data_IF_318221091775
#
_entry.id   IF_318221091775
#
_cell.length_a   1.000
_cell.length_b   1.000
_cell.length_c   1.000
_cell.angle_alpha   90.00
_cell.angle_beta   90.00
_cell.angle_gamma   90.00
#
_symmetry.space_group_name_H-M   'P 1'
#
loop_
_entity.id
_entity.type
_entity.pdbx_description
1 polymer ?
#
# COMPACT_ATOMS: atom_id res chain seq x y z
N UNK A 1 2.96 -27.87 -15.52
CA UNK A 1 2.98 -26.94 -15.61
C UNK A 1 4.25 -25.86 -15.83
N UNK A 2 5.09 -26.92 -14.94
CA UNK A 2 6.63 -26.29 -14.67
C UNK A 2 7.55 -28.04 -15.31
N UNK A 3 7.31 -29.12 -15.04
CA UNK A 3 7.83 -30.51 -15.69
C UNK A 3 7.41 -30.62 -16.88
N UNK A 4 6.88 -29.90 -17.80
CA UNK A 4 6.59 -30.09 -19.75
C UNK A 4 7.47 -29.06 -20.39
N UNK A 5 8.11 -27.59 -19.11
CA UNK A 5 8.47 -27.13 -20.01
C UNK A 5 10.28 -27.54 -19.60
N UNK A 6 10.74 -28.32 -18.61
CA UNK A 6 12.10 -28.91 -18.09
C UNK A 6 12.02 -30.40 -18.79
N UNK A 7 11.13 -31.19 -18.90
CA UNK A 7 11.26 -32.54 -19.62
C UNK A 7 11.68 -33.67 -19.09
N UNK A 8 11.58 -33.02 -17.32
CA UNK A 8 12.53 -33.41 -16.23
C UNK A 8 11.31 -34.78 -15.56
N UNK A 9 9.74 -34.91 -16.11
CA UNK A 9 9.52 -36.89 -15.75
C UNK A 9 9.69 -37.17 -14.52
N UNK A 10 9.71 -36.15 -13.67
CA UNK A 10 9.76 -36.25 -12.32
C UNK A 10 8.35 -37.01 -11.69
N UNK A 11 7.66 -35.58 -11.63
CA UNK A 11 5.73 -36.44 -11.25
C UNK A 11 5.69 -37.63 -11.67
N UNK A 12 6.26 -38.22 -13.20
CA UNK A 12 5.68 -39.79 -13.40
C UNK A 12 6.61 -40.49 -12.42
N UNK A 13 7.51 -40.15 -11.91
CA UNK A 13 8.74 -41.43 -10.86
C UNK A 13 8.42 -41.14 -9.72
N UNK A 14 7.50 -39.78 -9.18
CA UNK A 14 7.47 -39.29 -8.09
C UNK A 14 6.35 -40.44 -6.96
N UNK A 15 6.58 -40.90 -6.25
CA UNK A 15 5.27 -42.21 -5.34
C UNK A 15 4.33 -40.66 -4.52
N UNK A 16 3.41 -40.79 -4.54
CA UNK A 16 2.18 -39.80 -4.52
C UNK A 16 2.64 -39.96 -2.95
N UNK A 17 2.87 -40.89 -2.19
CA UNK A 17 2.52 -41.15 -0.61
C UNK A 17 4.16 -40.22 0.11
N UNK A 18 5.21 -39.96 -1.05
CA UNK A 18 6.29 -39.16 -0.73
C UNK A 18 6.01 -37.76 -0.75
N UNK A 19 5.59 -37.44 -1.85
CA UNK A 19 4.62 -35.73 -1.72
C UNK A 19 3.83 -35.73 -0.64
N UNK A 20 3.20 -36.45 -0.36
CA UNK A 20 2.43 -36.22 0.78
C UNK A 20 2.28 -36.35 1.97
N UNK A 21 3.70 -36.67 2.18
CA UNK A 21 4.43 -36.76 3.82
C UNK A 21 5.53 -35.49 3.62
N UNK A 22 6.19 -35.02 2.27
CA UNK A 22 6.29 -33.29 2.29
C UNK A 22 5.40 -32.28 2.69
N UNK A 23 4.02 -32.35 2.04
CA UNK A 23 3.45 -31.40 2.68
C UNK A 23 2.61 -31.48 3.58
N UNK A 24 2.67 -32.52 4.60
CA UNK A 24 2.40 -32.78 5.85
C UNK A 24 3.21 -32.17 6.75
N UNK A 25 4.73 -32.59 6.61
CA UNK A 25 5.55 -31.74 7.02
C UNK A 25 5.75 -30.08 6.72
N UNK A 26 5.50 -29.81 6.02
CA UNK A 26 5.69 -28.02 5.48
C UNK A 26 4.73 -27.43 6.02
N UNK A 27 3.03 -28.18 6.43
CA UNK A 27 1.94 -27.73 6.91
C UNK A 27 2.37 -26.37 8.12
N UNK A 28 2.94 -27.06 8.86
CA UNK A 28 3.55 -26.12 10.18
C UNK A 28 4.01 -24.46 9.71
N UNK A 29 4.98 -25.08 9.09
CA UNK A 29 5.98 -23.47 8.28
C UNK A 29 4.58 -23.07 7.55
N UNK A 30 4.16 -23.48 6.98
CA UNK A 30 3.27 -22.72 6.09
C UNK A 30 2.13 -21.48 6.96
N UNK A 31 1.52 -22.77 7.85
CA UNK A 31 0.60 -21.84 9.13
C UNK A 31 1.45 -20.29 9.33
N UNK A 32 2.86 -20.54 9.67
CA UNK A 32 3.26 -19.79 10.59
C UNK A 32 3.70 -18.22 9.55
N UNK A 33 4.08 -18.74 8.61
CA UNK A 33 4.24 -17.75 7.46
C UNK A 33 2.93 -17.19 7.13
N UNK A 34 1.99 -17.41 6.85
CA UNK A 34 1.05 -16.84 6.68
C UNK A 34 -0.19 -16.20 8.11
N UNK A 35 -0.14 -16.57 9.19
CA UNK A 35 0.02 -15.99 10.47
C UNK A 35 0.91 -14.74 10.34
N UNK A 36 2.17 -14.95 10.05
CA UNK A 36 3.25 -13.73 9.89
C UNK A 36 2.38 -12.50 8.70
N UNK A 37 2.29 -13.25 7.76
CA UNK A 37 2.03 -12.52 6.44
C UNK A 37 0.63 -11.19 7.08
N UNK A 38 -0.10 -12.09 7.91
CA UNK A 38 -1.66 -11.56 8.19
C UNK A 38 -1.54 -10.36 8.72
N UNK A 39 -0.45 -10.63 10.26
CA UNK A 39 0.14 -9.71 11.11
C UNK A 39 1.20 -8.37 10.31
N UNK A 40 2.08 -8.84 9.32
CA UNK A 40 2.10 -7.43 8.40
C UNK A 40 0.98 -7.10 7.60
N UNK A 41 -0.02 -7.64 7.36
CA UNK A 41 -1.13 -6.60 6.09
C UNK A 41 -1.96 -5.80 7.40
N UNK A 42 -1.79 -6.26 8.18
CA UNK A 42 -3.02 -5.42 9.77
C UNK A 42 -1.94 -4.15 10.19
N UNK A 43 -0.30 -4.48 10.14
CA UNK A 43 0.28 -3.59 10.40
C UNK A 43 0.33 -2.42 9.51
N UNK A 44 0.87 -2.72 7.97
CA UNK A 44 0.56 -2.08 7.29
C UNK A 44 -0.66 -1.14 7.04
N UNK A 45 -1.71 -2.12 6.93
CA UNK A 45 -2.89 -0.52 7.10
C UNK A 45 -2.68 0.47 8.58
N UNK A 46 -2.29 0.26 9.41
CA UNK A 46 -2.11 1.05 10.84
C UNK A 46 -1.44 1.99 9.88
N UNK A 47 -0.15 1.53 10.00
CA UNK A 47 0.83 2.62 8.86
C UNK A 47 -0.07 3.71 8.23
N UNK A 48 -0.21 3.03 7.42
CA UNK A 48 -0.59 4.20 6.14
C UNK A 48 -1.70 4.70 6.44
N UNK A 49 -2.36 4.59 7.66
CA UNK A 49 -3.48 5.39 8.15
C UNK A 49 -3.14 6.63 8.87
N UNK A 50 -1.64 6.24 9.72
CA UNK A 50 -0.67 7.35 10.27
C UNK A 50 -0.36 8.32 9.47
N UNK A 51 0.28 7.61 8.70
CA UNK A 51 0.97 8.51 7.07
C UNK A 51 0.58 9.47 6.53
N UNK A 52 -1.28 9.17 6.29
CA UNK A 52 -2.02 9.42 5.76
C UNK A 52 -2.59 10.87 6.64
N UNK A 53 -2.58 10.28 7.66
CA UNK A 53 -3.32 11.62 8.59
C UNK A 53 -2.19 12.81 8.76
N UNK A 54 -0.68 11.96 8.96
CA UNK A 54 0.67 12.99 9.17
C UNK A 54 0.40 14.24 7.86
N UNK A 55 0.28 13.73 6.69
CA UNK A 55 0.47 14.47 5.16
C UNK A 55 -1.04 15.61 5.73
N UNK A 56 -2.27 14.84 5.42
CA UNK A 56 -3.26 15.67 5.99
C UNK A 56 -2.94 16.75 7.21
N UNK A 57 -2.46 16.41 7.64
CA UNK A 57 -2.37 17.49 8.90
C UNK A 57 -1.25 18.76 8.33
N UNK A 58 -0.17 18.18 8.10
CA UNK A 58 0.66 19.14 7.10
C UNK A 58 0.00 19.83 6.50
N UNK A 59 -0.89 19.63 5.04
CA UNK A 59 -1.77 20.50 4.39
C UNK A 59 -2.82 21.30 4.82
N UNK A 60 -3.48 20.79 5.70
CA UNK A 60 -3.82 22.22 7.05
C UNK A 60 -3.39 22.97 7.78
N UNK A 61 -2.39 22.89 8.17
CA UNK A 61 -1.32 23.78 8.31
C UNK A 61 -0.46 24.67 7.64
N UNK A 62 -0.42 24.56 6.15
CA UNK A 62 -0.01 24.85 4.94
C UNK A 62 -1.36 26.11 4.32
N UNK A 63 -2.31 25.99 4.78
CA UNK A 63 -3.41 26.94 4.58
C UNK A 63 -4.38 26.31 3.59
N UNK A 64 -4.27 25.13 3.29
CA UNK A 64 -4.96 24.37 2.47
C UNK A 64 -6.22 24.08 2.67
N UNK A 65 -7.77 24.79 2.54
CA UNK A 65 -8.83 24.60 3.34
C UNK A 65 -9.72 23.70 2.36
N UNK A 66 -9.26 22.64 1.44
CA UNK A 66 -9.95 21.80 0.81
C UNK A 66 -9.01 20.85 0.72
N UNK A 67 -8.85 19.91 1.98
CA UNK A 67 -8.36 18.34 2.16
C UNK A 67 -9.39 17.24 2.40
N UNK A 68 -9.47 16.41 0.72
CA UNK A 68 -9.92 15.33 0.43
C UNK A 68 -9.58 13.67 0.91
N UNK A 69 -9.31 13.08 1.54
CA UNK A 69 -9.40 11.60 1.57
C UNK A 69 -10.03 10.58 0.35
N UNK A 70 -9.51 10.02 -0.78
CA UNK A 70 -10.04 9.78 -1.69
C UNK A 70 -9.77 8.21 -1.75
N UNK A 71 -10.75 7.47 -2.38
CA UNK A 71 -10.64 5.56 -1.82
C UNK A 71 -10.36 5.51 -3.56
N UNK A 72 -9.37 5.24 -3.67
CA UNK A 72 -8.46 4.95 -5.30
C UNK A 72 -8.58 3.71 -5.80
N UNK A 73 -9.20 2.41 -4.99
CA UNK A 73 -9.42 1.47 -5.13
C UNK A 73 -10.58 0.52 -4.20
N UNK A 74 -11.00 -0.57 -4.80
CA UNK A 74 -11.55 -1.74 -4.03
C UNK A 74 -10.74 -1.94 -2.65
N UNK A 75 -10.76 -2.16 -1.40
CA UNK A 75 -10.42 -2.38 -0.33
C UNK A 75 -10.09 -4.01 -0.48
N UNK A 76 -10.52 -4.86 -1.36
CA UNK A 76 -10.96 -6.64 -1.72
C UNK A 76 -9.83 -6.05 -2.65
N UNK A 77 -9.62 -5.77 -3.32
CA UNK A 77 -8.41 -5.88 -4.42
C UNK A 77 -7.07 -4.96 -4.57
N UNK A 78 -7.41 -4.02 -3.18
CA UNK A 78 -5.66 -3.26 -2.56
C UNK A 78 -6.31 -3.11 -1.41
N UNK A 79 -5.66 -3.80 -0.39
CA UNK A 79 -5.74 -2.52 0.84
C UNK A 79 -4.87 -1.55 1.12
N UNK A 80 -4.26 -0.98 0.40
CA UNK A 80 -4.00 0.25 0.12
C UNK A 80 -4.52 1.03 -0.92
N UNK A 81 -5.18 1.90 -0.56
CA UNK A 81 -6.56 2.64 -1.33
C UNK A 81 -7.28 3.80 -1.38
N UNK A 82 -6.09 4.25 -0.06
CA UNK A 82 -6.51 5.93 0.14
C UNK A 82 -5.14 6.58 -0.48
N UNK A 83 -6.17 8.30 -1.01
CA UNK A 83 -4.96 9.31 -1.70
C UNK A 83 -5.71 10.35 -1.45
N UNK A 84 -4.75 11.01 -1.44
CA UNK A 84 -5.14 12.50 -0.60
C UNK A 84 -5.73 13.82 -1.95
N UNK A 85 -6.13 14.57 -1.68
CA UNK A 85 -6.61 15.22 -2.73
C UNK A 85 -6.92 16.91 -2.19
N UNK A 86 -5.51 17.19 -2.63
CA UNK A 86 -5.88 18.64 -1.69
C UNK A 86 -6.30 20.07 -2.77
N UNK A 87 -6.86 20.45 -2.71
CA UNK A 87 -7.41 22.01 -3.55
C UNK A 87 -6.45 23.08 -3.20
N UNK A 88 -5.65 23.74 -3.54
CA UNK A 88 -5.63 25.15 -2.95
C UNK A 88 -6.11 26.09 -3.03
N UNK A 89 -7.01 26.82 -2.66
CA UNK A 89 -7.99 27.67 -2.83
C UNK A 89 -7.21 29.15 -2.12
N UNK A 90 -6.84 29.92 -2.85
CA UNK A 90 -6.35 30.91 -2.47
C UNK A 90 -7.43 31.94 -1.80
N UNK A 91 -7.80 31.75 -0.59
CA UNK A 91 -9.18 32.50 0.27
C UNK A 91 -8.46 33.96 -0.20
N UNK A 92 -9.64 34.56 -0.71
CA UNK A 92 -9.37 35.94 -0.86
C UNK A 92 -9.75 36.37 0.37
N UNK A 93 -8.64 37.30 1.60
CA UNK A 93 -8.99 38.05 2.63
C UNK A 93 -8.87 37.27 3.88
N UNK A 94 -7.43 37.73 4.33
CA UNK A 94 -6.57 38.17 5.21
C UNK A 94 -5.42 38.38 5.13
N UNK A 95 -4.67 39.75 4.70
CA UNK A 95 -3.29 39.73 4.73
C UNK A 95 -3.14 40.06 6.63
N UNK A 96 -2.47 38.91 7.08
CA UNK A 96 -1.98 38.90 8.48
C UNK A 96 -0.48 38.16 8.50
N UNK A 97 0.12 39.44 8.23
CA UNK A 97 1.58 39.10 7.63
C UNK A 97 2.32 37.64 8.29
N UNK A 98 2.80 36.79 8.00
CA UNK A 98 4.03 36.09 8.20
C UNK A 98 4.91 35.84 7.42
N UNK A 99 5.77 36.45 6.34
CA UNK A 99 6.89 35.96 5.58
C UNK A 99 7.34 34.46 5.02
N UNK A 100 6.44 33.41 4.41
CA UNK A 100 7.15 32.49 4.24
C UNK A 100 6.94 31.98 2.35
N UNK A 101 7.64 32.42 1.64
CA UNK A 101 7.99 32.04 0.71
C UNK A 101 8.15 30.48 0.21
N UNK A 102 7.48 29.74 0.13
CA UNK A 102 7.89 28.22 -0.41
C UNK A 102 7.26 27.75 -1.55
N UNK A 103 8.00 28.07 -2.79
CA UNK A 103 8.17 27.52 -3.89
C UNK A 103 6.79 26.91 -4.74
N UNK A 104 6.23 28.05 -5.82
CA UNK A 104 5.38 27.59 -6.74
C UNK A 104 6.44 26.86 -7.46
N UNK A 105 6.87 25.88 -7.34
CA UNK A 105 7.82 25.32 -8.38
C UNK A 105 6.95 24.16 -9.93
N UNK A 106 6.64 24.77 -10.85
CA UNK A 106 6.98 24.36 -12.01
C UNK A 106 6.30 23.37 -12.01
N UNK A 107 4.98 23.19 -13.00
CA UNK A 107 4.68 22.14 -13.87
C UNK A 107 3.79 23.31 -14.97
N UNK A 108 4.44 24.07 -15.62
CA UNK A 108 3.97 24.68 -16.88
C UNK A 108 5.18 24.89 -18.02
N UNK A 109 5.32 24.55 -18.39
CA UNK A 109 6.20 24.14 -20.06
C UNK A 109 6.55 21.96 -20.77
N UNK A 110 5.41 22.56 -21.57
CA UNK A 110 5.46 21.21 -22.56
C UNK A 110 4.05 21.63 -23.27
#
# INVERSE_FOLDING_TARGET
MADDILKLGIYATLPVNFLRKIVDNEEFHWKRLVLFYLVKLCLAQVVESVILLDRIVYLYENDFNNVYLVKLFDPVLSPRCHSIVANFVETPFFQTGNHFSKQKVLLNSG
#
